data_IF_457696462205
#
_entry.id   IF_457696462205
#
_cell.length_a   1.000
_cell.length_b   1.000
_cell.length_c   1.000
_cell.angle_alpha   90.00
_cell.angle_beta   90.00
_cell.angle_gamma   90.00
#
_symmetry.space_group_name_H-M   'P 1'
#
loop_
_entity.id
_entity.type
_entity.pdbx_description
1 polymer ?
#
# COMPACT_ATOMS: atom_id res chain seq x y z
N UNK A 1 -38.80 4.91 -58.74
CA UNK A 1 -38.11 5.57 -57.46
C UNK A 1 -38.37 4.06 -55.83
N UNK A 2 -36.97 3.23 -55.95
CA UNK A 2 -37.68 2.26 -55.06
C UNK A 2 -36.40 2.92 -53.86
N UNK A 3 -37.11 2.96 -52.42
CA UNK A 3 -36.48 3.50 -51.28
C UNK A 3 -35.72 2.10 -50.65
N UNK A 4 -34.58 2.06 -50.73
CA UNK A 4 -33.57 0.76 -50.00
C UNK A 4 -33.37 1.35 -48.57
N UNK A 5 -34.31 -0.04 -48.16
CA UNK A 5 -34.53 -0.53 -46.60
C UNK A 5 -32.63 -0.37 -46.46
N UNK A 6 -31.85 0.47 -45.60
CA UNK A 6 -31.02 0.24 -44.73
C UNK A 6 -30.92 -1.13 -43.44
N UNK A 7 -30.11 -2.01 -43.36
CA UNK A 7 -30.51 -2.80 -42.29
C UNK A 7 -30.02 -2.63 -40.78
N UNK A 8 -30.82 -3.57 -40.16
CA UNK A 8 -30.86 -3.35 -38.79
C UNK A 8 -29.13 -3.12 -38.05
N UNK A 9 -28.79 -2.58 -37.53
CA UNK A 9 -27.89 -2.36 -36.48
C UNK A 9 -27.47 -3.51 -35.97
N UNK A 10 -26.92 -3.94 -36.31
CA UNK A 10 -26.38 -5.53 -35.99
C UNK A 10 -24.92 -4.65 -34.73
N UNK A 11 -25.55 -5.27 -33.24
CA UNK A 11 -24.51 -4.76 -32.65
C UNK A 11 -23.35 -5.77 -32.42
N UNK A 12 -22.18 -4.85 -33.10
CA UNK A 12 -20.65 -5.49 -33.40
C UNK A 12 -20.33 -5.33 -31.72
N UNK A 13 -20.40 -6.88 -31.60
CA UNK A 13 -19.52 -7.86 -30.25
C UNK A 13 -18.26 -8.26 -30.84
N UNK A 14 -17.07 -7.05 -30.97
CA UNK A 14 -15.86 -7.17 -31.23
C UNK A 14 -15.87 -8.62 -30.42
N UNK A 15 -15.27 -9.40 -31.43
CA UNK A 15 -14.27 -10.50 -29.90
C UNK A 15 -13.63 -9.94 -29.12
N UNK A 16 -14.30 -9.86 -28.01
CA UNK A 16 -13.19 -9.79 -26.48
C UNK A 16 -11.88 -10.90 -26.96
N UNK A 17 -10.56 -10.41 -27.04
CA UNK A 17 -9.44 -10.93 -27.17
C UNK A 17 -9.34 -11.31 -25.98
N UNK A 18 -8.65 -12.83 -25.95
CA UNK A 18 -8.42 -13.78 -24.26
C UNK A 18 -7.88 -12.13 -23.48
N UNK A 19 -8.46 -12.19 -22.48
CA UNK A 19 -8.30 -11.35 -21.55
C UNK A 19 -7.74 -12.58 -20.33
N UNK A 20 -6.56 -11.95 -19.16
CA UNK A 20 -6.03 -12.45 -18.51
C UNK A 20 -7.33 -12.85 -17.17
N UNK A 21 -6.98 -13.63 -16.44
CA UNK A 21 -8.32 -13.59 -15.35
C UNK A 21 -6.98 -13.61 -14.10
N UNK A 22 -7.33 -12.90 -13.45
CA UNK A 22 -6.86 -12.46 -12.11
C UNK A 22 -7.68 -12.80 -10.86
N UNK A 23 -7.42 -13.06 -9.92
CA UNK A 23 -8.18 -13.18 -8.70
C UNK A 23 -7.38 -11.69 -7.62
N UNK A 24 -8.90 -11.08 -7.27
CA UNK A 24 -8.31 -10.25 -6.38
C UNK A 24 -9.01 -10.11 -5.09
N UNK A 25 -8.33 -9.53 -4.07
CA UNK A 25 -9.47 -9.39 -2.81
C UNK A 25 -10.61 -8.07 -2.95
N UNK A 26 -11.47 -8.17 -2.05
CA UNK A 26 -12.58 -7.48 -2.35
C UNK A 26 -12.37 -5.80 -1.85
N UNK A 27 -11.85 -5.49 -1.21
CA UNK A 27 -11.18 -4.70 -0.80
C UNK A 27 -10.39 -3.70 -1.96
N UNK A 28 -9.39 -4.75 -2.93
CA UNK A 28 -9.02 -4.15 -4.07
C UNK A 28 -9.60 -3.86 -5.36
N UNK A 29 -11.10 -3.92 -5.16
CA UNK A 29 -11.97 -4.02 -6.32
C UNK A 29 -13.04 -3.50 -6.10
N UNK A 30 -13.02 -2.00 -6.96
CA UNK A 30 -14.06 -1.02 -6.81
C UNK A 30 -15.20 -1.06 -7.49
N UNK A 31 -16.07 -0.62 -7.56
CA UNK A 31 -17.93 -0.75 -8.99
C UNK A 31 -17.23 0.67 -10.04
N UNK A 32 -17.30 0.10 -10.75
CA UNK A 32 -17.47 0.86 -12.47
C UNK A 32 -17.95 2.51 -11.97
N UNK A 33 -17.26 3.13 -12.22
CA UNK A 33 -18.45 4.76 -12.51
C UNK A 33 -19.68 3.96 -13.65
N UNK A 34 -19.95 3.20 -14.56
CA UNK A 34 -20.68 3.33 -15.32
C UNK A 34 -21.48 1.87 -14.63
N UNK A 35 -21.47 1.68 -13.24
CA UNK A 35 -22.47 0.72 -13.02
C UNK A 35 -23.77 1.46 -12.02
N UNK A 36 -24.73 1.04 -12.51
CA UNK A 36 -26.03 1.74 -12.64
C UNK A 36 -26.19 1.18 -10.69
N UNK A 37 -26.07 0.37 -10.17
CA UNK A 37 -26.56 0.26 -9.06
C UNK A 37 -25.44 0.99 -7.88
N UNK A 38 -24.19 1.31 -8.10
CA UNK A 38 -24.05 2.53 -7.50
C UNK A 38 -24.38 3.84 -7.11
N UNK A 39 -25.39 4.44 -8.55
CA UNK A 39 -26.35 5.83 -7.85
C UNK A 39 -27.33 5.10 -7.31
N UNK A 40 -27.64 4.04 -7.09
CA UNK A 40 -28.97 3.72 -6.31
C UNK A 40 -29.39 3.58 -5.16
N UNK A 41 -27.34 3.67 -4.71
CA UNK A 41 -27.09 3.97 -3.03
C UNK A 41 -27.21 4.93 -2.40
N UNK A 42 -26.86 5.98 -3.52
CA UNK A 42 -26.47 7.55 -3.39
C UNK A 42 -28.23 7.83 -2.44
N UNK A 43 -28.03 9.10 -1.78
CA UNK A 43 -29.53 9.41 -0.89
C UNK A 43 -28.82 11.23 -0.37
N UNK A 44 -29.57 11.91 -0.02
CA UNK A 44 -29.63 13.02 0.51
C UNK A 44 -28.56 13.04 1.38
N UNK A 45 -27.30 14.19 1.37
CA UNK A 45 -26.44 14.04 2.13
C UNK A 45 -24.99 13.34 1.68
N UNK A 46 -25.41 12.60 0.62
CA UNK A 46 -24.02 11.92 0.11
C UNK A 46 -23.27 12.57 -0.36
N UNK A 47 -21.76 12.64 -0.38
CA UNK A 47 -21.13 13.43 -1.26
C UNK A 47 -20.57 13.31 -2.47
N UNK A 48 -20.55 14.18 -3.67
CA UNK A 48 -20.11 13.20 -4.99
C UNK A 48 -19.12 14.66 -5.52
N UNK A 49 -18.14 14.79 -6.56
CA UNK A 49 -17.99 15.58 -7.50
C UNK A 49 -18.71 15.67 -9.18
N UNK A 50 -19.09 17.12 -8.94
CA UNK A 50 -19.70 17.33 -10.33
C UNK A 50 -19.34 18.18 -11.29
N UNK A 51 -18.87 17.87 -12.70
CA UNK A 51 -18.84 18.48 -13.56
C UNK A 51 -19.07 19.76 -14.09
N UNK A 52 -18.56 21.19 -13.59
CA UNK A 52 -18.51 22.21 -13.65
C UNK A 52 -18.80 22.85 -15.17
N UNK A 53 -19.09 23.14 -15.92
CA UNK A 53 -19.11 23.29 -17.59
C UNK A 53 -18.59 25.07 -17.39
N UNK A 54 -19.23 25.47 -16.57
CA UNK A 54 -18.47 27.37 -16.29
C UNK A 54 -16.95 27.28 -15.81
N UNK A 55 -16.43 25.79 -15.13
CA UNK A 55 -14.91 26.46 -14.93
C UNK A 55 -14.02 25.40 -15.62
N UNK A 56 -15.03 24.38 -16.07
CA UNK A 56 -14.43 22.95 -16.88
C UNK A 56 -13.52 22.17 -16.00
N UNK A 57 -14.26 22.31 -14.99
CA UNK A 57 -13.35 21.07 -13.70
C UNK A 57 -14.22 20.51 -12.95
N UNK A 58 -14.14 19.72 -12.50
CA UNK A 58 -15.04 18.56 -11.34
C UNK A 58 -14.97 19.12 -9.66
N UNK A 59 -15.67 19.38 -9.23
CA UNK A 59 -16.41 19.96 -7.67
C UNK A 59 -16.77 19.41 -7.18
N UNK A 60 -16.66 19.59 -5.62
CA UNK A 60 -17.43 18.85 -4.69
C UNK A 60 -19.12 19.21 -4.17
N UNK A 61 -19.76 18.29 -4.26
CA UNK A 61 -21.24 18.55 -3.70
C UNK A 61 -22.07 18.34 -3.47
N UNK A 62 -22.88 18.57 -2.68
CA UNK A 62 -24.05 17.46 -2.04
C UNK A 62 -25.17 17.00 -2.47
N UNK A 63 -25.99 15.59 -2.49
CA UNK A 63 -26.84 15.25 -2.82
C UNK A 63 -27.81 15.57 -1.54
N UNK A 64 -28.98 16.70 -2.34
CA UNK A 64 -30.11 17.19 -1.45
C UNK A 64 -31.30 16.59 -2.17
N UNK A 65 -31.34 15.60 -3.65
CA UNK A 65 -32.50 14.27 -3.73
C UNK A 65 -32.30 13.83 -5.44
N UNK A 66 -33.09 13.11 -5.45
CA UNK A 66 -32.90 12.18 -6.62
C UNK A 66 -34.26 12.09 -7.42
N UNK A 67 -34.30 13.10 -8.64
CA UNK A 67 -35.38 13.23 -9.23
C UNK A 67 -36.48 12.12 -9.81
N UNK A 68 -37.60 12.03 -10.59
CA UNK A 68 -37.89 11.07 -10.88
C UNK A 68 -37.79 10.28 -12.08
N UNK A 69 -36.96 11.24 -12.93
CA UNK A 69 -36.15 10.65 -14.06
C UNK A 69 -34.36 10.64 -14.05
N UNK A 70 -34.14 9.82 -12.63
CA UNK A 70 -32.85 9.41 -12.50
C UNK A 70 -31.99 10.41 -12.55
N UNK A 71 -32.04 11.98 -12.21
CA UNK A 71 -31.02 13.40 -12.40
C UNK A 71 -30.76 13.33 -10.63
N UNK A 72 -30.06 13.94 -10.38
CA UNK A 72 -29.48 14.45 -8.81
C UNK A 72 -29.58 15.55 -8.72
N UNK A 73 -30.52 16.12 -7.95
CA UNK A 73 -30.64 17.55 -7.22
C UNK A 73 -29.18 17.77 -6.06
N UNK A 74 -28.41 18.64 -6.51
CA UNK A 74 -27.07 18.56 -6.16
C UNK A 74 -27.80 19.90 -5.18
N UNK A 75 -26.53 20.37 -4.27
CA UNK A 75 -26.82 21.85 -3.25
C UNK A 75 -26.52 22.90 -4.24
N UNK A 76 -25.31 22.57 -4.91
CA UNK A 76 -24.72 23.66 -5.79
C UNK A 76 -25.58 23.35 -7.90
N UNK A 77 -26.61 23.02 -7.94
CA UNK A 77 -27.34 22.83 -8.87
C UNK A 77 -28.36 21.17 -8.68
N UNK A 78 -29.68 21.82 -9.47
CA UNK A 78 -30.72 20.91 -9.79
C UNK A 78 -30.26 20.09 -11.04
N UNK A 79 -31.07 18.85 -11.16
CA UNK A 79 -31.14 17.84 -12.15
C UNK A 79 -30.35 17.84 -13.06
N UNK A 80 -28.87 17.33 -12.34
CA UNK A 80 -27.79 17.06 -13.06
C UNK A 80 -27.86 15.47 -13.33
N UNK A 81 -27.66 15.08 -14.21
CA UNK A 81 -27.32 13.78 -15.15
C UNK A 81 -26.19 13.16 -14.62
N UNK A 82 -26.29 11.86 -14.12
CA UNK A 82 -25.29 10.75 -13.54
C UNK A 82 -23.87 10.82 -14.85
N UNK A 83 -23.91 11.12 -16.29
CA UNK A 83 -22.84 11.48 -16.89
C UNK A 83 -22.12 12.62 -16.53
N UNK A 84 -22.92 13.66 -15.72
CA UNK A 84 -22.18 14.92 -15.06
C UNK A 84 -21.47 14.57 -13.65
N UNK A 85 -21.83 13.29 -13.34
CA UNK A 85 -21.23 13.06 -11.69
C UNK A 85 -20.01 11.82 -11.80
N UNK A 86 -19.46 12.01 -10.65
CA UNK A 86 -18.32 10.83 -10.36
C UNK A 86 -18.27 10.64 -8.71
N UNK A 87 -18.48 9.21 -8.37
CA UNK A 87 -18.09 9.20 -6.98
C UNK A 87 -16.77 8.98 -6.71
N UNK A 88 -16.85 10.27 -5.07
CA UNK A 88 -15.99 9.84 -4.40
C UNK A 88 -15.40 8.69 -4.26
N UNK A 89 -14.08 8.36 -4.52
CA UNK A 89 -13.38 6.86 -4.34
C UNK A 89 -14.14 6.10 -3.07
N UNK A 90 -14.21 6.78 -1.76
CA UNK A 90 -14.96 6.06 -0.56
C UNK A 90 -15.84 5.32 -0.77
N UNK A 91 -17.28 5.88 -1.89
CA UNK A 91 -18.37 5.24 -2.32
C UNK A 91 -18.09 3.99 -3.22
N UNK A 92 -16.92 3.86 -3.65
CA UNK A 92 -16.82 3.03 -4.97
C UNK A 92 -16.78 1.63 -4.54
N UNK A 93 -15.66 1.67 -2.30
CA UNK A 93 -15.81 0.37 -1.93
C UNK A 93 -16.65 -0.13 -0.82
N UNK A 94 -17.46 -0.36 -1.75
CA UNK A 94 -18.46 -0.87 -1.10
C UNK A 94 -18.63 -2.64 -1.43
N UNK A 95 -18.12 -3.42 0.00
CA UNK A 95 -17.82 -4.95 -0.49
C UNK A 95 -19.17 -5.36 -0.67
N UNK A 96 -20.06 -4.91 0.53
CA UNK A 96 -21.75 -5.81 -0.35
C UNK A 96 -21.93 -5.53 -1.40
N UNK A 97 -21.53 -4.50 -2.24
CA UNK A 97 -21.91 -4.25 -3.74
C UNK A 97 -21.09 -5.10 -4.59
N UNK A 98 -19.86 -5.04 -4.00
CA UNK A 98 -18.46 -5.80 -4.72
C UNK A 98 -18.63 -7.63 -4.68
N UNK A 99 -19.66 -7.91 -3.28
CA UNK A 99 -19.83 -9.20 -3.46
C UNK A 99 -21.34 -9.56 -4.50
N UNK A 100 -21.82 -8.24 -4.26
CA UNK A 100 -23.30 -8.76 -5.88
C UNK A 100 -22.66 -8.51 -6.86
N UNK A 101 -21.32 -8.49 -7.40
CA UNK A 101 -21.18 -8.47 -8.99
C UNK A 101 -21.15 -9.96 -9.22
N UNK A 102 -21.60 -10.15 -10.83
CA UNK A 102 -21.88 -10.91 -11.20
C UNK A 102 -21.15 -11.51 -12.69
N UNK A 103 -21.21 -12.60 -13.20
CA UNK A 103 -20.48 -12.85 -14.48
C UNK A 103 -20.71 -11.70 -15.60
N UNK A 104 -19.80 -10.80 -15.84
CA UNK A 104 -20.13 -10.02 -17.17
C UNK A 104 -20.07 -8.79 -16.29
N UNK A 105 -20.12 -8.42 -15.27
CA UNK A 105 -20.00 -7.31 -14.72
C UNK A 105 -18.74 -5.87 -15.23
N UNK A 106 -19.18 -4.87 -15.33
CA UNK A 106 -17.54 -4.12 -15.05
C UNK A 106 -17.13 -3.62 -13.49
N UNK A 107 -15.76 -3.88 -13.34
CA UNK A 107 -15.15 -3.58 -12.26
C UNK A 107 -14.00 -3.08 -12.52
N UNK A 108 -13.19 -2.58 -11.53
CA UNK A 108 -11.90 -1.66 -11.58
C UNK A 108 -11.56 -2.23 -10.30
N UNK A 109 -10.23 -2.58 -10.58
CA UNK A 109 -9.30 -3.44 -9.32
C UNK A 109 -8.33 -2.75 -9.34
N UNK A 110 -7.00 -2.61 -8.12
CA UNK A 110 -6.04 -1.82 -7.82
C UNK A 110 -4.76 -3.09 -8.60
N UNK A 111 -4.71 -2.13 -9.95
CA UNK A 111 -3.00 -3.22 -9.96
C UNK A 111 -1.55 -2.18 -9.40
N UNK A 112 -1.14 -3.21 -8.24
CA UNK A 112 -0.31 -3.10 -7.54
C UNK A 112 1.25 -2.14 -8.53
N UNK A 113 1.51 -3.10 -9.32
CA UNK A 113 2.39 -2.75 -10.17
C UNK A 113 2.36 -1.36 -11.01
N UNK A 114 1.53 -1.20 -10.85
CA UNK A 114 1.02 0.16 -11.54
C UNK A 114 1.05 1.32 -10.70
N UNK A 115 0.65 1.09 -9.47
CA UNK A 115 -0.35 2.10 -8.70
C UNK A 115 -1.77 2.64 -9.29
N UNK A 116 -2.41 1.59 -10.31
CA UNK A 116 -3.43 2.70 -10.56
C UNK A 116 -4.56 1.60 -10.98
N UNK A 117 -6.06 2.18 -10.57
CA UNK A 117 -6.85 1.35 -11.28
C UNK A 117 -6.85 0.67 -12.40
N UNK A 118 -7.27 -0.40 -12.74
CA UNK A 118 -7.43 -0.60 -14.22
C UNK A 118 -8.74 -1.63 -14.52
N UNK A 119 -9.68 -1.26 -15.17
CA UNK A 119 -10.61 -2.07 -15.97
C UNK A 119 -10.66 -3.48 -15.62
N UNK A 120 -11.53 -4.00 -15.41
CA UNK A 120 -11.52 -5.24 -15.29
C UNK A 120 -13.34 -5.77 -15.61
N UNK A 121 -13.24 -6.95 -16.17
CA UNK A 121 -14.62 -7.95 -16.14
C UNK A 121 -15.11 -8.98 -15.22
N UNK A 122 -15.67 -9.19 -14.28
CA UNK A 122 -16.57 -9.83 -13.47
C UNK A 122 -16.70 -11.13 -14.00
N UNK A 123 -15.37 -12.32 -13.60
CA UNK A 123 -15.72 -13.75 -14.39
C UNK A 123 -16.62 -15.20 -13.75
N UNK A 124 -16.37 -14.27 -12.20
CA UNK A 124 -17.56 -15.54 -11.31
C UNK A 124 -17.47 -14.76 -10.15
N UNK A 125 -18.45 -15.04 -9.42
CA UNK A 125 -19.28 -14.39 -8.29
C UNK A 125 -18.28 -14.23 -7.57
N UNK A 126 -18.13 -13.36 -6.29
CA UNK A 126 -17.28 -13.44 -5.11
C UNK A 126 -17.81 -14.31 -4.16
N UNK A 127 -16.44 -14.85 -3.76
CA UNK A 127 -16.43 -16.10 -3.26
C UNK A 127 -15.08 -15.87 -1.80
N UNK A 128 -15.49 -16.56 -0.35
CA UNK A 128 -14.68 -15.94 0.50
C UNK A 128 -13.78 -14.88 0.73
N UNK A 129 -14.22 -13.61 0.11
CA UNK A 129 -13.65 -12.17 0.09
C UNK A 129 -12.69 -12.07 -0.99
N UNK A 130 -12.69 -13.07 -2.12
CA UNK A 130 -12.05 -12.40 -3.30
C UNK A 130 -13.11 -13.11 -4.64
N UNK A 131 -12.86 -12.03 -5.74
CA UNK A 131 -13.23 -12.11 -6.69
C UNK A 131 -13.01 -12.47 -8.17
N UNK A 132 -13.17 -13.16 -9.06
CA UNK A 132 -12.48 -13.43 -10.16
C UNK A 132 -12.75 -12.91 -11.37
N UNK A 133 -11.28 -12.05 -11.94
CA UNK A 133 -11.68 -10.89 -13.01
C UNK A 133 -10.67 -11.04 -14.01
N UNK A 134 -11.28 -10.83 -15.54
CA UNK A 134 -10.73 -10.62 -16.45
C UNK A 134 -9.93 -9.33 -17.09
N UNK A 135 -9.11 -8.99 -17.45
CA UNK A 135 -8.42 -7.91 -17.44
C UNK A 135 -8.41 -7.99 -19.48
N UNK A 136 -8.87 -6.73 -19.82
CA UNK A 136 -8.68 -6.77 -21.06
C UNK A 136 -7.29 -6.04 -21.67
N UNK A 137 -6.25 -6.74 -22.16
CA UNK A 137 -4.85 -6.14 -22.53
C UNK A 137 -5.82 -5.16 -23.74
N UNK A 138 -5.00 -3.94 -23.42
CA UNK A 138 -4.49 -3.36 -24.13
C UNK A 138 -3.30 -2.99 -23.91
N UNK A 139 -2.23 -2.82 -22.86
CA UNK A 139 -0.95 -2.98 -22.35
C UNK A 139 -0.44 -3.77 -21.34
N UNK A 140 -1.07 -4.63 -21.03
CA UNK A 140 -0.48 -5.87 -20.07
C UNK A 140 0.65 -6.55 -20.54
N UNK A 141 1.84 -6.93 -19.68
CA UNK A 141 2.43 -7.95 -19.59
C UNK A 141 2.27 -8.91 -18.88
N UNK A 142 2.61 -10.62 -19.09
CA UNK A 142 2.11 -11.04 -18.14
C UNK A 142 2.60 -11.19 -16.70
N UNK A 143 1.66 -11.03 -15.75
CA UNK A 143 2.02 -11.57 -14.45
C UNK A 143 1.51 -13.10 -14.16
N UNK A 144 2.06 -14.21 -13.41
CA UNK A 144 1.42 -15.38 -12.87
C UNK A 144 1.18 -14.74 -11.30
N UNK A 145 -0.51 -15.21 -11.31
CA UNK A 145 -0.62 -15.39 -9.30
C UNK A 145 -1.75 -16.09 -10.13
N UNK A 146 -1.36 -17.34 -9.29
CA UNK A 146 -3.00 -18.02 -8.66
C UNK A 146 -1.76 -18.66 -7.32
N UNK A 147 -2.49 -18.07 -6.00
CA UNK A 147 -1.57 -18.82 -4.96
C UNK A 147 -2.91 -18.81 -3.98
N UNK A 148 -3.55 -19.89 -3.70
CA UNK A 148 -4.13 -20.06 -2.42
C UNK A 148 -3.03 -20.75 -1.35
N UNK A 149 -3.27 -21.18 -0.05
CA UNK A 149 -2.81 -21.20 0.75
C UNK A 149 -1.74 -20.63 1.74
N UNK A 150 -1.97 -21.23 3.02
CA UNK A 150 -0.64 -20.31 3.92
C UNK A 150 0.95 -20.27 4.16
N UNK A 151 1.08 -19.67 4.24
CA UNK A 151 2.63 -19.20 4.76
C UNK A 151 3.80 -20.48 4.64
N UNK A 152 4.40 -20.67 3.37
CA UNK A 152 5.30 -21.35 2.68
C UNK A 152 6.42 -20.36 3.83
N UNK A 153 7.14 -20.85 4.97
CA UNK A 153 8.30 -20.52 5.25
C UNK A 153 9.12 -21.11 5.09
N UNK A 154 10.13 -20.69 4.10
CA UNK A 154 11.26 -21.07 3.47
C UNK A 154 11.14 -21.19 2.00
N UNK A 155 10.79 -20.31 1.15
CA UNK A 155 10.47 -20.47 -0.48
C UNK A 155 12.09 -19.81 -0.91
N UNK A 156 12.54 -20.41 -1.73
CA UNK A 156 13.87 -19.88 -2.64
C UNK A 156 13.41 -19.43 -3.86
N UNK A 157 12.13 -19.52 -4.12
CA UNK A 157 11.72 -18.93 -5.92
C UNK A 157 11.86 -16.92 -5.81
N UNK A 158 12.85 -16.95 -6.67
CA UNK A 158 13.15 -15.85 -6.87
C UNK A 158 12.30 -14.78 -6.87
N UNK A 159 11.00 -15.26 -7.76
CA UNK A 159 10.06 -14.13 -8.11
C UNK A 159 9.17 -14.01 -6.49
N UNK A 160 8.64 -15.07 -5.83
CA UNK A 160 8.25 -15.01 -4.84
C UNK A 160 8.85 -13.36 -4.01
N UNK A 161 10.01 -13.42 -3.93
CA UNK A 161 10.58 -12.40 -2.44
C UNK A 161 10.25 -11.21 -3.83
N UNK A 162 10.49 -10.88 -4.87
CA UNK A 162 10.04 -9.71 -5.72
C UNK A 162 8.58 -9.51 -5.45
N UNK A 163 7.58 -10.25 -5.83
CA UNK A 163 6.92 -10.10 -5.66
C UNK A 163 6.28 -9.80 -4.61
N UNK A 164 6.87 -10.34 -3.50
CA UNK A 164 6.15 -9.65 -2.27
C UNK A 164 6.72 -8.17 -1.89
N UNK A 165 7.96 -7.78 -2.03
CA UNK A 165 8.74 -5.99 -2.22
C UNK A 165 7.55 -5.55 -3.33
N UNK A 166 6.99 -5.87 -4.57
CA UNK A 166 6.34 -4.88 -5.43
C UNK A 166 4.88 -5.04 -4.72
N UNK A 167 4.04 -6.09 -4.25
CA UNK A 167 2.65 -6.11 -3.75
C UNK A 167 2.49 -4.72 -2.47
N UNK A 168 3.35 -5.55 -1.47
CA UNK A 168 3.66 -4.50 -0.54
C UNK A 168 4.56 -2.99 -0.50
N UNK A 169 4.33 -2.73 -1.91
CA UNK A 169 5.18 -1.72 -2.08
C UNK A 169 6.45 -1.00 -1.06
N UNK A 170 7.38 -2.84 -0.26
CA UNK A 170 8.48 -2.16 0.35
C UNK A 170 9.47 -2.06 -0.51
N UNK A 171 10.35 -0.99 -0.05
CA UNK A 171 11.33 -0.76 -1.18
C UNK A 171 12.90 -0.71 -0.27
N UNK A 172 14.19 -1.67 -0.41
CA UNK A 172 15.16 -1.77 0.05
C UNK A 172 16.06 -0.58 0.04
N UNK A 173 17.01 -0.26 1.21
CA UNK A 173 17.79 0.66 1.40
C UNK A 173 19.15 0.31 0.30
N UNK A 174 19.71 1.41 -0.15
CA UNK A 174 20.32 1.58 -0.67
C UNK A 174 21.95 1.42 0.08
N UNK A 175 22.75 0.03 0.48
CA UNK A 175 23.88 0.41 1.29
C UNK A 175 24.90 1.71 1.34
N UNK A 176 25.09 1.95 -0.11
CA UNK A 176 25.83 3.18 -0.61
C UNK A 176 25.08 4.77 0.15
N UNK A 177 23.41 5.16 0.30
CA UNK A 177 23.14 5.73 0.90
C UNK A 177 23.52 5.59 1.98
N UNK A 178 23.21 4.22 3.02
CA UNK A 178 23.17 4.46 4.67
C UNK A 178 24.89 4.87 4.95
N UNK A 179 25.56 4.33 4.28
CA UNK A 179 26.88 5.10 4.06
C UNK A 179 27.29 6.31 4.21
N UNK A 180 26.28 7.31 3.17
CA UNK A 180 26.43 8.55 3.10
C UNK A 180 26.11 9.10 4.33
N UNK A 181 24.91 8.43 5.21
CA UNK A 181 24.36 9.07 6.20
C UNK A 181 25.19 8.86 7.35
N UNK A 182 25.98 7.88 7.45
CA UNK A 182 26.92 7.63 8.23
C UNK A 182 27.96 8.50 8.20
N UNK A 183 28.45 9.17 7.44
CA UNK A 183 29.73 9.90 7.20
C UNK A 183 29.06 11.57 7.66
N UNK A 184 27.46 11.71 7.49
CA UNK A 184 27.17 12.89 7.83
C UNK A 184 26.74 13.03 8.51
N UNK A 185 27.05 11.90 9.69
CA UNK A 185 26.41 12.16 10.87
C UNK A 185 24.68 12.43 10.94
N UNK A 186 24.05 11.73 9.75
CA UNK A 186 22.40 11.76 10.09
C UNK A 186 22.05 10.49 10.29
N UNK A 187 20.65 10.96 11.19
CA UNK A 187 19.93 9.70 11.53
C UNK A 187 19.07 8.92 10.54
N UNK A 188 18.91 7.84 10.97
CA UNK A 188 17.94 6.99 9.44
C UNK A 188 16.79 7.93 9.34
N UNK A 189 16.25 8.15 7.42
CA UNK A 189 14.78 8.71 7.17
C UNK A 189 13.84 8.10 7.50
N UNK A 190 12.38 8.40 7.81
CA UNK A 190 11.31 7.73 7.56
C UNK A 190 11.56 7.31 5.98
N UNK A 191 10.19 6.28 5.38
CA UNK A 191 10.33 5.39 4.65
C UNK A 191 9.92 6.97 3.19
N UNK A 192 9.03 7.83 3.95
CA UNK A 192 8.64 8.95 2.89
C UNK A 192 9.34 10.44 3.02
N UNK A 193 10.53 10.34 3.70
CA UNK A 193 11.51 11.28 3.38
C UNK A 193 12.64 10.37 2.81
N UNK A 194 13.08 9.10 2.64
CA UNK A 194 13.66 8.51 1.70
C UNK A 194 13.80 8.32 0.35
N UNK A 195 11.97 8.73 -0.15
CA UNK A 195 11.70 8.22 -1.20
C UNK A 195 12.34 9.73 -2.55
N UNK A 196 12.77 10.63 -1.55
CA UNK A 196 13.08 11.78 -2.04
C UNK A 196 14.32 12.25 -1.67
N UNK A 197 15.32 10.94 -1.53
CA UNK A 197 16.28 11.08 -1.17
C UNK A 197 17.54 10.52 -2.06
N UNK A 198 18.59 11.43 -2.14
CA UNK A 198 19.65 10.93 -3.04
C UNK A 198 20.68 10.68 -2.36
N UNK A 199 21.64 9.77 -3.02
CA UNK A 199 23.22 9.00 -2.16
C UNK A 199 23.84 10.76 -2.69
N UNK A 200 25.62 10.41 -2.69
CA UNK A 200 26.22 11.92 -2.85
C UNK A 200 26.99 11.54 -4.19
N UNK A 201 26.53 10.12 -4.82
CA UNK A 201 26.52 9.65 -6.46
C UNK A 201 25.32 10.15 -6.87
N UNK A 202 24.31 10.29 -6.51
CA UNK A 202 22.85 11.38 -7.15
C UNK A 202 22.24 9.78 -7.75
N UNK A 203 22.73 8.77 -7.29
CA UNK A 203 21.64 7.89 -7.20
C UNK A 203 20.18 7.91 -6.25
N UNK A 204 18.98 7.38 -6.19
CA UNK A 204 18.28 7.53 -5.26
C UNK A 204 18.23 6.60 -3.87
N UNK A 205 17.79 7.22 -3.35
CA UNK A 205 18.33 6.47 -1.64
C UNK A 205 17.63 4.93 -1.58
N UNK A 206 16.47 4.84 -2.24
CA UNK A 206 15.60 3.67 -2.01
C UNK A 206 16.10 2.83 -4.03
N UNK A 207 15.68 1.62 -3.16
CA UNK A 207 15.98 0.79 -4.91
C UNK A 207 14.68 0.96 -5.17
N UNK A 208 14.60 1.16 -6.40
CA UNK A 208 13.25 1.04 -7.69
C UNK A 208 12.95 -0.27 -7.95
N UNK A 209 11.68 -0.37 -8.15
CA UNK A 209 11.06 -1.89 -8.58
C UNK A 209 11.48 -2.44 -9.66
N UNK A 210 11.98 -1.72 -10.51
CA UNK A 210 12.62 -2.30 -11.75
C UNK A 210 13.99 -2.83 -11.47
N UNK A 211 14.75 -2.18 -10.37
CA UNK A 211 16.16 -2.84 -10.23
C UNK A 211 15.88 -3.94 -9.89
N UNK A 212 14.97 -4.06 -8.77
CA UNK A 212 14.64 -5.75 -7.80
C UNK A 212 14.16 -6.12 -9.07
N UNK A 213 13.23 -6.21 -9.74
CA UNK A 213 13.18 -7.28 -10.83
C UNK A 213 14.54 -7.79 -11.83
N UNK A 214 15.00 -6.57 -12.36
CA UNK A 214 16.18 -7.16 -13.01
C UNK A 214 17.63 -7.99 -12.19
N UNK A 215 17.63 -7.43 -10.72
CA UNK A 215 18.33 -8.16 -10.29
C UNK A 215 18.35 -9.71 -9.96
N UNK A 216 16.53 -10.41 -9.47
CA UNK A 216 16.06 -11.18 -9.12
C UNK A 216 15.89 -12.42 -10.70
N UNK A 217 15.69 -11.18 -11.51
CA UNK A 217 16.05 -12.43 -12.92
C UNK A 217 17.40 -13.03 -12.93
N UNK A 218 18.73 -12.27 -12.46
CA UNK A 218 19.65 -12.85 -12.32
C UNK A 218 19.98 -14.19 -11.66
N UNK A 219 20.82 -15.02 -11.65
CA UNK A 219 21.01 -16.00 -11.42
C UNK A 219 21.58 -15.92 -10.22
N UNK A 220 21.22 -16.52 -8.61
CA UNK A 220 22.01 -16.48 -7.68
C UNK A 220 23.32 -16.46 -7.74
N UNK A 221 24.33 -17.18 -8.08
CA UNK A 221 25.52 -17.30 -7.80
C UNK A 221 25.91 -16.48 -8.97
N UNK A 222 25.12 -15.50 -9.85
CA UNK A 222 25.77 -14.17 -10.87
C UNK A 222 25.46 -12.91 -10.11
N UNK A 223 24.50 -13.07 -8.83
CA UNK A 223 23.81 -11.65 -8.23
C UNK A 223 24.96 -10.98 -7.29
N UNK A 224 25.24 -9.55 -7.83
CA UNK A 224 26.35 -8.73 -7.02
C UNK A 224 25.71 -8.05 -6.22
N UNK A 225 24.88 -7.81 -5.67
CA UNK A 225 24.13 -7.43 -4.45
C UNK A 225 23.76 -8.79 -3.39
N UNK A 226 23.49 -8.33 -2.24
CA UNK A 226 23.22 -9.04 -1.45
C UNK A 226 21.88 -7.83 -0.76
N UNK A 227 20.65 -9.06 -0.76
CA UNK A 227 19.58 -8.79 0.13
C UNK A 227 19.63 -8.93 1.76
N UNK A 228 19.50 -7.89 2.41
CA UNK A 228 19.76 -7.76 4.20
C UNK A 228 18.87 -7.31 4.64
N UNK A 229 17.90 -8.25 5.84
CA UNK A 229 16.90 -8.15 6.36
C UNK A 229 17.54 -7.55 7.58
N UNK A 230 16.99 -6.25 8.01
CA UNK A 230 17.50 -6.16 9.61
C UNK A 230 16.81 -6.25 10.36
N UNK A 231 17.28 -6.92 11.49
CA UNK A 231 16.33 -7.38 12.51
C UNK A 231 17.18 -6.68 13.70
N UNK A 232 16.77 -5.68 14.23
CA UNK A 232 17.35 -4.65 15.33
C UNK A 232 16.17 -4.68 15.92
N UNK A 233 16.67 -3.76 17.50
CA UNK A 233 15.97 -3.30 18.67
C UNK A 233 15.79 -1.94 18.19
N UNK A 234 14.16 -1.23 18.52
CA UNK A 234 13.93 -0.10 18.30
C UNK A 234 14.63 0.28 19.95
N UNK A 235 15.11 1.33 19.98
CA UNK A 235 15.99 2.60 20.85
C UNK A 235 14.25 3.16 21.50
N UNK A 236 14.09 4.12 20.98
CA UNK A 236 12.80 4.86 21.35
C UNK A 236 11.26 4.27 20.61
N UNK A 237 10.52 5.06 21.00
CA UNK A 237 8.98 4.39 20.31
C UNK A 237 9.28 5.24 19.53
N UNK A 238 9.67 6.52 18.87
CA UNK A 238 9.54 7.96 18.00
C UNK A 238 10.43 7.52 17.03
N UNK A 239 12.05 6.57 16.88
CA UNK A 239 12.40 6.59 16.11
C UNK A 239 13.46 4.93 16.42
N UNK A 240 13.87 4.52 15.33
CA UNK A 240 14.80 2.83 15.66
C UNK A 240 15.90 2.82 16.38
N UNK A 241 16.93 4.10 15.59
CA UNK A 241 18.18 4.20 15.88
C UNK A 241 18.21 6.08 16.20
N UNK A 242 17.94 6.86 17.18
CA UNK A 242 18.43 7.51 17.63
C UNK A 242 19.52 8.29 17.31
N UNK A 243 20.28 7.37 17.63
CA UNK A 243 21.87 7.52 18.21
C UNK A 243 22.51 6.69 17.32
N UNK A 244 21.97 6.88 16.32
CA UNK A 244 22.74 5.90 14.55
C UNK A 244 23.92 4.92 14.49
N UNK A 245 24.12 4.35 16.34
CA UNK A 245 25.01 3.91 16.69
C UNK A 245 24.39 2.20 15.57
N UNK A 246 23.22 2.09 15.82
CA UNK A 246 22.90 0.41 14.79
C UNK A 246 23.18 1.06 12.98
N UNK A 247 23.41 2.06 12.74
CA UNK A 247 23.69 2.82 11.39
C UNK A 247 24.77 2.38 10.86
N UNK A 248 26.18 2.45 11.96
CA UNK A 248 27.52 2.42 12.00
C UNK A 248 27.62 0.88 12.65
N UNK A 249 27.21 0.22 12.89
CA UNK A 249 27.29 -1.10 12.65
C UNK A 249 26.74 -1.63 11.17
N UNK A 250 25.64 -1.32 10.79
CA UNK A 250 25.74 -1.73 9.23
C UNK A 250 26.29 -1.60 7.69
N UNK A 251 26.97 0.12 7.98
CA UNK A 251 28.23 0.34 7.38
C UNK A 251 29.67 -0.35 7.66
N UNK A 252 29.75 -0.47 8.43
CA UNK A 252 30.73 -1.78 9.06
C UNK A 252 31.05 -2.72 8.33
N UNK A 253 29.71 -3.66 8.39
CA UNK A 253 29.52 -4.69 7.59
C UNK A 253 30.45 -5.53 6.36
N UNK A 254 31.04 -6.27 5.97
CA UNK A 254 32.22 -6.69 5.08
C UNK A 254 30.42 -6.98 3.60
N UNK A 255 30.76 -6.08 2.46
CA UNK A 255 29.82 -5.66 1.98
C UNK A 255 28.86 -4.76 1.77
N UNK A 256 28.57 -4.31 2.72
CA UNK A 256 27.56 -2.90 2.54
C UNK A 256 27.73 -2.13 1.65
N UNK A 257 28.19 -2.09 0.66
CA UNK A 257 28.53 -1.35 -0.47
C UNK A 257 27.23 -2.36 -1.71
N UNK A 258 27.89 -3.13 -1.56
CA UNK A 258 27.34 -4.18 -2.43
C UNK A 258 25.80 -4.75 -1.70
N UNK A 259 25.25 -4.27 -0.61
CA UNK A 259 24.06 -4.64 -0.21
C UNK A 259 23.32 -3.84 -0.49
N UNK A 260 21.32 -4.34 -0.39
CA UNK A 260 20.37 -3.22 0.07
C UNK A 260 19.62 -4.36 0.78
N UNK A 261 19.22 -3.05 1.49
CA UNK A 261 18.46 -3.23 3.23
C UNK A 261 17.04 -3.19 3.33
N UNK A 262 16.64 -4.34 3.51
CA UNK A 262 14.92 -4.04 4.28
C UNK A 262 15.27 -3.88 5.72
N UNK A 263 14.72 -2.57 5.88
CA UNK A 263 14.86 -1.73 7.28
C UNK A 263 13.48 -1.57 7.48
N UNK A 264 12.71 -1.98 8.67
CA UNK A 264 11.56 -1.71 8.70
C UNK A 264 10.91 -0.24 8.58
N UNK A 265 11.21 0.75 9.51
CA UNK A 265 11.25 2.49 9.15
C UNK A 265 11.42 3.23 8.03
N UNK A 266 12.36 2.25 6.96
CA UNK A 266 13.38 3.15 6.16
C UNK A 266 11.86 2.28 4.93
N UNK A 267 11.86 1.17 5.03
CA UNK A 267 11.35 0.24 3.88
C UNK A 267 9.93 0.25 3.74
N UNK A 268 9.20 0.39 4.96
CA UNK A 268 7.76 0.25 4.97
C UNK A 268 7.53 2.19 5.64
N UNK A 269 5.74 2.41 5.01
CA UNK A 269 5.47 3.94 4.97
C UNK A 269 5.05 3.69 6.68
N UNK A 270 6.08 5.51 7.44
CA UNK A 270 5.77 5.01 8.65
C UNK A 270 4.37 6.21 8.84
N UNK A 271 4.06 6.36 9.83
CA UNK A 271 3.25 7.56 9.97
C UNK A 271 3.65 8.81 10.41
N UNK A 272 2.48 9.95 9.17
CA UNK A 272 1.48 9.52 9.02
C UNK A 272 1.24 9.63 7.42
N UNK A 273 0.59 7.77 7.78
CA UNK A 273 -0.04 7.77 6.37
C UNK A 273 -1.32 8.16 5.42
N UNK A 274 -1.19 7.99 4.37
CA UNK A 274 -2.55 7.90 3.64
C UNK A 274 -2.97 6.69 3.72
N UNK A 275 -4.22 7.08 3.15
CA UNK A 275 -5.29 5.41 3.09
C UNK A 275 -4.50 4.08 2.17
N UNK A 276 -4.13 4.76 1.27
CA UNK A 276 -3.07 3.94 0.27
C UNK A 276 -1.84 3.90 0.74
N UNK A 277 -1.03 4.21 1.74
CA UNK A 277 -0.02 3.72 2.01
C UNK A 277 -0.13 2.98 3.64
N UNK A 278 -1.09 3.10 4.15
CA UNK A 278 -2.21 2.12 5.11
C UNK A 278 -2.23 0.65 4.89
N UNK A 279 -2.98 0.81 3.83
CA UNK A 279 -3.34 -0.18 2.93
C UNK A 279 -2.05 -1.26 2.09
N UNK A 280 -0.79 -0.64 1.94
CA UNK A 280 0.24 -1.02 1.82
C UNK A 280 0.65 -1.45 2.96
N UNK A 281 1.00 -0.80 4.04
CA UNK A 281 1.62 -1.19 4.92
C UNK A 281 0.97 -2.34 5.70
N UNK A 282 -0.39 -2.33 5.74
CA UNK A 282 -0.64 -3.90 6.64
C UNK A 282 -0.71 -4.79 5.93
N UNK A 283 -0.64 -4.81 4.37
CA UNK A 283 -0.54 -6.01 3.60
C UNK A 283 1.04 -6.46 3.40
N UNK A 284 1.98 -5.42 3.77
CA UNK A 284 3.69 -5.60 3.89
C UNK A 284 3.92 -6.10 5.16
N UNK A 285 3.23 -5.83 6.19
CA UNK A 285 3.07 -6.29 7.66
C UNK A 285 2.89 -7.86 7.88
N UNK A 286 1.97 -8.16 6.78
CA UNK A 286 1.47 -9.87 7.18
C UNK A 286 2.82 -10.33 6.21
N UNK A 287 3.57 -9.63 5.25
CA UNK A 287 4.76 -10.64 4.25
C UNK A 287 5.84 -10.19 5.09
N UNK A 288 6.29 -9.24 6.13
CA UNK A 288 7.74 -9.46 6.71
C UNK A 288 7.97 -10.65 7.40
N UNK A 289 7.46 -11.82 8.10
CA UNK A 289 7.97 -12.68 7.90
C UNK A 289 8.64 -13.94 6.67
N UNK A 290 7.98 -13.50 5.90
CA UNK A 290 8.90 -13.99 4.61
C UNK A 290 10.05 -13.50 3.95
N UNK A 291 10.18 -12.19 4.13
CA UNK A 291 11.53 -11.32 3.90
C UNK A 291 12.43 -11.97 4.89
N UNK A 292 12.18 -11.81 6.26
CA UNK A 292 13.15 -12.47 6.94
C UNK A 292 13.50 -14.40 7.07
N UNK A 293 12.63 -14.91 6.11
CA UNK A 293 12.93 -16.69 5.95
C UNK A 293 13.33 -16.24 4.50
N UNK A 294 13.47 -16.27 3.49
CA UNK A 294 12.80 -16.37 2.06
C UNK A 294 14.72 -16.82 2.00
N UNK A 295 15.12 -17.80 1.39
CA UNK A 295 16.33 -17.87 0.95
C UNK A 295 17.23 -17.13 0.07
N UNK A 296 16.15 -16.15 -0.36
CA UNK A 296 17.26 -15.19 -1.45
C UNK A 296 17.63 -14.07 -0.39
N UNK A 297 17.16 -14.13 0.96
CA UNK A 297 17.82 -13.02 1.91
C UNK A 297 18.86 -13.68 2.70
N UNK A 298 19.44 -12.61 3.41
CA UNK A 298 19.95 -12.80 4.59
C UNK A 298 19.68 -12.07 5.87
N UNK A 299 19.82 -12.48 6.75
CA UNK A 299 19.04 -11.41 7.96
C UNK A 299 20.39 -11.54 8.87
N UNK A 300 20.42 -9.52 9.35
CA UNK A 300 21.17 -9.57 10.21
C UNK A 300 20.65 -9.22 11.48
N UNK A 301 21.25 -9.76 12.53
CA UNK A 301 20.32 -9.36 14.15
C UNK A 301 21.27 -8.30 15.08
N UNK A 302 20.81 -7.06 14.44
CA UNK A 302 21.96 -6.48 15.28
C UNK A 302 20.83 -6.60 16.93
N UNK A 303 21.37 -6.95 18.12
CA UNK A 303 21.14 -7.15 19.17
C UNK A 303 21.30 -6.34 20.25
N UNK A 304 22.71 -5.46 19.79
CA UNK A 304 23.37 -4.79 21.00
C UNK A 304 22.50 -3.19 20.77
N UNK A 305 22.10 -2.40 21.98
CA UNK A 305 21.80 -1.06 22.31
C UNK A 305 22.44 -0.72 22.33
N UNK A 306 22.58 0.82 21.46
CA UNK A 306 23.05 2.59 22.33
C UNK A 306 23.96 1.83 23.35
N UNK A 307 25.65 1.89 23.68
CA UNK A 307 26.05 2.00 24.78
C UNK A 307 25.47 3.38 25.55
N UNK A 308 25.63 3.28 27.04
CA UNK A 308 25.29 4.29 27.92
C UNK A 308 25.63 5.60 27.51
N UNK A 309 27.10 5.36 27.21
CA UNK A 309 27.99 6.63 27.69
C UNK A 309 28.07 6.93 26.34
N UNK A 310 27.74 6.65 25.25
CA UNK A 310 27.38 6.94 23.60
C UNK A 310 26.05 7.69 23.68
N UNK A 311 25.07 6.96 24.30
CA UNK A 311 23.66 7.74 24.42
C UNK A 311 23.88 9.05 25.12
N UNK A 312 24.75 9.11 26.28
CA UNK A 312 24.74 10.04 26.96
C UNK A 312 25.50 11.72 26.05
N UNK A 313 26.75 10.73 25.09
CA UNK A 313 27.63 11.92 24.06
C UNK A 313 26.62 12.29 22.92
N UNK A 314 25.24 11.94 22.98
CA UNK A 314 24.30 12.22 21.53
C UNK A 314 22.90 12.45 21.88
N UNK A 315 23.06 13.18 23.63
CA UNK A 315 21.63 13.38 23.84
C UNK A 315 21.14 14.86 23.22
N UNK A 316 22.31 15.19 22.56
CA UNK A 316 21.83 17.18 21.92
C UNK A 316 22.18 16.95 20.09
N UNK A 317 22.04 15.33 19.83
CA UNK A 317 21.67 15.16 18.36
C UNK A 317 20.33 15.36 18.20
N UNK A 318 20.17 15.88 17.25
CA UNK A 318 18.38 15.91 16.41
C UNK A 318 18.03 15.02 15.54
N UNK A 319 17.18 14.16 15.63
CA UNK A 319 16.34 14.10 15.07
C UNK A 319 15.15 13.95 14.55
N UNK A 320 14.62 13.40 13.40
CA UNK A 320 12.87 13.70 12.73
C UNK A 320 11.98 12.68 12.78
N UNK A 321 11.21 13.03 13.75
CA UNK A 321 10.21 12.26 14.45
C UNK A 321 8.92 13.32 14.04
N UNK A 322 7.52 12.28 13.80
CA UNK A 322 6.06 12.70 13.57
C UNK A 322 5.88 13.29 14.66
N UNK A 323 4.96 14.37 14.89
CA UNK A 323 4.20 14.71 16.12
C UNK A 323 2.92 14.11 16.14
N UNK A 324 1.99 13.26 16.87
CA UNK A 324 0.97 12.49 16.96
C UNK A 324 0.36 13.44 16.28
N UNK A 325 -0.15 14.13 17.48
CA UNK A 325 -1.05 15.50 17.37
C UNK A 325 -1.63 16.69 16.46
N UNK A 326 -0.08 16.88 15.65
CA UNK A 326 -0.13 17.85 14.50
C UNK A 326 0.03 17.14 13.19
N UNK A 327 0.61 15.47 13.53
CA UNK A 327 1.05 15.15 12.04
C UNK A 327 2.12 15.41 11.43
N UNK A 328 2.88 16.74 11.90
CA UNK A 328 4.07 16.96 10.92
C UNK A 328 5.80 16.58 11.47
N UNK A 329 6.36 16.60 10.86
CA UNK A 329 7.25 15.87 11.10
C UNK A 329 8.67 17.15 11.64
N UNK A 330 8.86 16.96 12.81
CA UNK A 330 9.52 17.94 14.29
C UNK A 330 11.13 17.44 13.78
N UNK A 331 11.90 18.34 14.01
CA UNK A 331 13.43 17.81 14.24
C UNK A 331 13.70 17.98 16.23
N UNK A 332 13.42 17.28 16.68
CA UNK A 332 13.92 16.93 18.37
C UNK A 332 15.05 16.53 18.86
N UNK A 333 15.62 16.72 19.94
CA UNK A 333 16.92 16.44 20.20
C UNK A 333 16.65 15.07 20.50
N UNK A 334 17.52 14.00 20.74
CA UNK A 334 17.47 12.39 21.53
C UNK A 334 17.19 12.87 22.60
N UNK A 335 17.51 13.39 23.57
CA UNK A 335 17.35 13.67 24.69
C UNK A 335 15.68 13.85 25.45
N UNK A 336 14.94 13.82 24.14
CA UNK A 336 13.07 14.20 24.06
C UNK A 336 12.37 13.12 23.73
N UNK A 337 12.93 12.13 23.76
CA UNK A 337 13.06 10.66 23.04
C UNK A 337 12.55 9.77 24.08
N UNK A 338 11.25 8.89 23.81
CA UNK A 338 10.99 8.04 25.28
C UNK A 338 11.81 6.49 24.84
N UNK A 339 12.89 6.51 25.44
CA UNK A 339 13.58 5.06 25.59
C UNK A 339 12.48 4.06 25.78
N UNK A 340 13.02 3.14 24.96
CA UNK A 340 12.88 1.49 25.31
C UNK A 340 12.86 1.11 26.56
N UNK A 341 12.01 1.11 27.67
CA UNK A 341 11.57 0.51 28.70
C UNK A 341 11.42 1.78 29.30
N UNK A 342 11.58 2.92 29.79
CA UNK A 342 11.39 3.57 30.23
C UNK A 342 9.87 4.18 30.62
N UNK A 343 8.46 4.14 29.87
CA UNK A 343 7.48 4.06 29.75
C UNK A 343 6.56 3.01 30.27
N UNK A 344 5.28 3.79 31.07
CA UNK A 344 4.42 2.78 31.39
C UNK A 344 3.82 1.97 30.36
N UNK A 345 4.23 0.66 29.87
CA UNK A 345 2.77 0.23 29.19
C UNK A 345 3.99 -0.70 28.23
N UNK A 346 4.50 -1.31 28.17
CA UNK A 346 4.83 -2.70 27.14
C UNK A 346 4.13 -2.26 25.83
N UNK A 347 4.50 -2.04 24.55
CA UNK A 347 3.92 -2.11 23.46
C UNK A 347 4.39 -3.41 23.10
N UNK A 348 3.33 -4.34 23.09
CA UNK A 348 3.40 -5.45 22.24
C UNK A 348 2.80 -5.14 21.11
N UNK A 349 2.67 -5.64 19.89
CA UNK A 349 2.13 -5.50 18.76
C UNK A 349 0.77 -6.18 19.06
N UNK A 350 -0.34 -5.98 18.95
CA UNK A 350 -1.59 -6.48 19.35
C UNK A 350 -1.83 -7.10 18.66
N UNK A 351 -1.76 -8.56 18.33
CA UNK A 351 -2.04 -9.44 17.30
C UNK A 351 -2.89 -10.93 17.84
N UNK A 352 -3.39 -10.76 19.15
CA UNK A 352 -4.11 -11.85 20.08
C UNK A 352 -5.46 -11.21 20.61
N UNK A 353 -5.93 -9.95 20.72
CA UNK A 353 -7.13 -9.65 21.60
C UNK A 353 -8.28 -10.76 20.45
N UNK A 354 -8.28 -12.20 21.21
CA UNK A 354 -9.86 -12.24 21.09
C UNK A 354 -10.76 -11.52 20.88
N UNK A 355 -12.11 -11.49 20.67
CA UNK A 355 -13.19 -10.71 20.63
C UNK A 355 -13.89 -10.84 22.07
N UNK A 356 -14.05 -9.82 22.69
CA UNK A 356 -14.39 -9.97 23.73
C UNK A 356 -15.88 -10.45 23.72
N UNK A 357 -16.01 -11.71 24.73
CA UNK A 357 -17.38 -12.38 24.47
C UNK A 357 -18.49 -11.29 25.19
N UNK A 358 -19.57 -10.88 24.78
CA UNK A 358 -20.75 -10.20 25.12
C UNK A 358 -20.93 -10.87 26.35
N UNK A 359 -21.48 -9.84 27.19
CA UNK A 359 -22.02 -9.77 28.63
C UNK A 359 -23.16 -10.97 28.58
N UNK A 360 -22.98 -11.46 29.31
CA UNK A 360 -24.49 -12.75 29.77
C UNK A 360 -25.72 -11.75 30.48
N UNK A 361 -26.86 -11.48 29.85
CA UNK A 361 -27.68 -10.81 30.51
C UNK A 361 -28.33 -11.62 31.80
N UNK A 362 -28.20 -11.44 32.77
CA UNK A 362 -29.01 -11.88 34.03
C UNK A 362 -29.94 -12.37 33.87
N UNK A 363 -30.99 -13.25 34.32
CA UNK A 363 -32.04 -13.02 34.66
C UNK A 363 -32.15 -12.50 36.32
N UNK A 364 -33.46 -11.58 36.91
CA UNK A 364 -34.00 -12.26 37.70
C UNK A 364 -34.66 -11.13 38.17
N UNK A 365 -35.91 -11.38 38.41
CA UNK A 365 -37.37 -10.67 39.55
C UNK A 365 -37.19 -9.10 39.58
N UNK A 366 -38.53 -8.44 39.52
CA UNK A 366 -40.04 -8.72 39.75
C UNK A 366 -40.59 -8.61 38.31
#
# INVERSE_FOLDING_TARGET
MVKAKLPPEHDFLVPFCAGREIHAQLCDVRLSQKDGKLWQQLGPGDTVEYFSHAWNAWSPAVVEGIAPDGSFDLDVQAGVPVSQLRLLDKHRFNALLVQELGPGDEAEYFDIARCEWQRARVLQHARAGSICLSVTFDQARPALYLHEEPWRVGSTEPGELVQVLLDGDIRLVRGEFLQDLAREGAALPRRQEAENAFTLSGRPALVSLPEVQQEAACPMAERQIDIVCVSHCWESCEHPDPCRFQLERLVAEPRALQSWYFIDYVSLFQLPRTECQQQCFEWAMCQVPLLFSHGGTRTLVIGERTPEQLFQERLDDVVGIVDESSGKLERVKVAQLTREGEGVGIWVPDLARKPASLPARSLHRC
#
